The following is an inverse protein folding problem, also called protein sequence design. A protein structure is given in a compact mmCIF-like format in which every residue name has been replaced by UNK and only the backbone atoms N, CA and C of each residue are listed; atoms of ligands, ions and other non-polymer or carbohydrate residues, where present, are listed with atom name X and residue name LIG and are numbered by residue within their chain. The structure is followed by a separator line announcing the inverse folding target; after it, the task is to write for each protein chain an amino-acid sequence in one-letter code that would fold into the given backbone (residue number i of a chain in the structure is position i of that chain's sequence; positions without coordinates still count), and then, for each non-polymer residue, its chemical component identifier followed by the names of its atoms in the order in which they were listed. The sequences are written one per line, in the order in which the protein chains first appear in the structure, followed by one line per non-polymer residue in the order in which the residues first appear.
data_IF_703997724756
#
_entry.id   IF_703997724756
#
_cell.length_a   1.000
_cell.length_b   1.000
_cell.length_c   1.000
_cell.angle_alpha   90.00
_cell.angle_beta   90.00
_cell.angle_gamma   90.00
#
_symmetry.space_group_name_H-M   'P 1'
#
loop_
_entity.id
_entity.type
_entity.pdbx_description
1 polymer ?
#
# COMPACT_ATOMS: atom_id res chain seq x y z
N UNK A 1 25.68 -14.60 -18.17
CA UNK A 1 25.10 -12.91 -18.11
C UNK A 1 24.22 -12.64 -19.92
N UNK A 2 24.61 -12.95 -20.63
CA UNK A 2 24.11 -12.67 -22.20
C UNK A 2 23.20 -13.71 -22.19
N UNK A 3 23.35 -15.22 -21.62
CA UNK A 3 22.16 -16.02 -21.92
C UNK A 3 20.99 -15.85 -21.35
N UNK A 4 21.72 -15.37 -19.87
CA UNK A 4 19.91 -14.68 -19.26
C UNK A 4 19.35 -13.64 -19.64
N UNK A 5 20.05 -12.72 -20.20
CA UNK A 5 19.44 -11.50 -21.05
C UNK A 5 18.49 -11.58 -22.21
N UNK A 6 18.91 -13.12 -22.75
CA UNK A 6 18.53 -13.43 -23.93
C UNK A 6 17.13 -14.14 -23.72
N UNK A 7 17.26 -14.89 -22.79
CA UNK A 7 15.90 -15.98 -21.92
C UNK A 7 15.01 -14.68 -21.76
N UNK A 8 15.44 -13.70 -20.78
CA UNK A 8 14.14 -13.13 -20.59
C UNK A 8 13.59 -11.99 -21.44
N UNK A 9 14.39 -11.46 -22.55
CA UNK A 9 14.08 -11.14 -23.60
C UNK A 9 13.02 -12.17 -24.38
N UNK A 10 13.32 -12.98 -24.71
CA UNK A 10 12.43 -14.22 -25.31
C UNK A 10 10.92 -14.11 -24.90
N UNK A 11 11.55 -14.50 -23.36
CA UNK A 11 9.89 -14.59 -22.16
C UNK A 11 9.41 -13.52 -22.50
N UNK A 12 9.72 -12.52 -22.05
CA UNK A 12 9.04 -11.30 -22.46
C UNK A 12 8.46 -10.73 -23.55
N UNK A 13 8.83 -11.41 -24.69
CA UNK A 13 8.39 -11.17 -26.02
C UNK A 13 7.03 -12.04 -26.05
N UNK A 14 7.56 -13.67 -25.89
CA UNK A 14 6.12 -14.59 -25.82
C UNK A 14 5.08 -13.75 -25.09
N UNK A 15 5.45 -13.20 -23.74
CA UNK A 15 4.29 -12.95 -22.87
C UNK A 15 3.37 -11.76 -23.32
N UNK A 16 4.14 -10.69 -23.92
CA UNK A 16 3.83 -9.71 -24.53
C UNK A 16 2.59 -9.81 -25.87
N UNK A 17 3.39 -11.19 -26.78
CA UNK A 17 2.34 -11.58 -27.73
C UNK A 17 1.22 -12.38 -27.25
N UNK A 18 1.06 -12.67 -25.83
CA UNK A 18 -0.24 -13.50 -25.41
C UNK A 18 -0.80 -12.19 -25.02
N UNK A 19 -0.41 -11.36 -24.11
CA UNK A 19 -1.12 -10.29 -24.03
C UNK A 19 -1.54 -9.10 -25.05
N UNK A 20 -1.29 -9.03 -26.31
CA UNK A 20 -1.68 -8.91 -27.31
C UNK A 20 -2.94 -9.23 -27.60
N UNK A 21 -2.89 -10.78 -27.99
CA UNK A 21 -4.16 -11.89 -28.44
C UNK A 21 -5.27 -11.55 -27.23
N UNK A 22 -5.02 -11.54 -26.08
CA UNK A 22 -6.07 -10.94 -25.29
C UNK A 22 -6.69 -9.79 -25.20
N UNK A 23 -5.99 -8.94 -25.76
CA UNK A 23 -6.13 -7.60 -25.94
C UNK A 23 -6.89 -6.93 -26.93
N UNK A 24 -6.42 -8.44 -28.14
CA UNK A 24 -7.75 -7.77 -29.51
C UNK A 24 -8.59 -8.85 -29.13
N UNK A 25 -8.49 -9.96 -28.14
CA UNK A 25 -10.44 -10.73 -27.88
C UNK A 25 -11.23 -9.54 -26.91
N UNK A 26 -10.69 -9.39 -26.00
CA UNK A 26 -11.19 -8.65 -25.26
C UNK A 26 -11.05 -7.33 -25.14
N UNK A 27 -11.07 -6.77 -25.93
CA UNK A 27 -10.98 -5.07 -26.51
C UNK A 27 -10.69 -4.27 -25.44
N UNK A 28 -12.37 -3.45 -24.71
CA UNK A 28 -12.44 -2.46 -24.26
C UNK A 28 -12.21 -3.54 -22.45
N UNK A 29 -12.69 -4.24 -22.44
CA UNK A 29 -12.92 -5.22 -21.26
C UNK A 29 -11.57 -5.54 -21.15
N UNK A 30 -10.75 -5.89 -21.71
CA UNK A 30 -9.13 -5.56 -21.16
C UNK A 30 -8.63 -4.65 -20.33
N UNK A 31 -9.44 -3.29 -20.43
CA UNK A 31 -8.91 -1.91 -19.78
C UNK A 31 -8.64 -2.29 -18.73
N UNK A 32 -7.48 -2.99 -17.85
CA UNK A 32 -7.83 -3.01 -16.43
C UNK A 32 -6.24 -2.35 -15.93
N UNK A 33 -6.09 -1.94 -14.29
CA UNK A 33 -4.78 -2.11 -14.05
C UNK A 33 -3.91 -3.34 -13.54
N UNK A 34 -4.26 -4.28 -13.85
CA UNK A 34 -3.23 -5.32 -13.90
C UNK A 34 -2.93 -5.28 -14.95
N UNK A 35 -3.99 -5.77 -16.28
CA UNK A 35 -3.45 -5.87 -17.33
C UNK A 35 -2.23 -4.64 -17.91
N UNK A 36 -2.66 -3.24 -17.82
CA UNK A 36 -1.74 -2.53 -17.83
C UNK A 36 -0.73 -2.32 -17.19
N UNK A 37 -0.69 -2.82 -16.02
CA UNK A 37 0.36 -2.96 -15.77
C UNK A 37 1.88 -4.59 -15.96
N UNK A 38 1.06 -5.34 -16.59
CA UNK A 38 2.05 -6.26 -17.12
C UNK A 38 2.19 -6.37 -18.27
N UNK A 39 1.45 -5.46 -18.91
CA UNK A 39 1.97 -4.92 -20.49
C UNK A 39 3.13 -3.96 -20.16
N UNK A 40 3.19 -3.16 -19.31
CA UNK A 40 4.42 -2.42 -18.55
C UNK A 40 5.98 -2.43 -18.26
N UNK A 41 5.54 -3.91 -17.75
CA UNK A 41 6.88 -4.58 -17.31
C UNK A 41 7.33 -5.31 -18.49
N UNK A 42 6.29 -6.17 -19.45
CA UNK A 42 7.09 -6.52 -20.66
C UNK A 42 7.77 -5.56 -21.55
N UNK A 43 6.87 -4.31 -21.61
CA UNK A 43 7.78 -3.46 -22.31
C UNK A 43 8.96 -2.72 -22.09
N UNK A 44 8.69 -2.28 -20.66
CA UNK A 44 10.28 -1.68 -19.84
C UNK A 44 10.91 -2.81 -19.56
N UNK A 45 11.13 -4.20 -19.57
CA UNK A 45 11.81 -5.15 -19.64
C UNK A 45 12.56 -5.30 -21.13
N UNK A 46 12.15 -5.18 -21.94
CA UNK A 46 12.53 -5.45 -22.98
C UNK A 46 13.54 -4.14 -23.43
N UNK A 47 13.29 -2.97 -23.33
CA UNK A 47 13.63 -1.48 -23.41
C UNK A 47 15.17 -1.67 -22.55
N UNK A 48 14.76 -1.87 -20.79
CA UNK A 48 16.16 -2.33 -20.06
C UNK A 48 16.96 -2.95 -20.76
N UNK A 49 16.81 -3.78 -21.06
CA UNK A 49 17.78 -5.11 -21.82
C UNK A 49 18.44 -5.03 -23.01
N UNK A 50 17.62 -4.14 -23.77
CA UNK A 50 18.39 -3.80 -25.40
C UNK A 50 19.55 -2.58 -25.09
N UNK A 51 20.65 -3.00 -25.72
CA UNK A 51 21.91 -2.09 -26.10
C UNK A 51 20.71 -0.59 -27.10
N UNK A 52 20.78 0.11 -26.29
CA UNK A 52 20.19 1.12 -27.80
C UNK A 52 21.12 2.23 -28.13
N UNK A 53 22.55 1.98 -27.59
CA UNK A 53 23.45 3.11 -28.29
C UNK A 53 24.63 2.25 -28.68
N UNK A 54 25.40 2.82 -29.41
CA UNK A 54 26.58 2.36 -30.19
C UNK A 54 27.94 2.30 -29.32
N UNK A 55 27.64 2.84 -27.99
CA UNK A 55 28.54 2.68 -27.10
C UNK A 55 28.32 1.56 -26.05
N UNK A 56 27.03 1.56 -25.83
CA UNK A 56 26.25 -0.09 -25.09
C UNK A 56 26.85 -0.90 -25.51
N UNK A 57 26.53 -1.31 -27.03
CA UNK A 57 26.90 -1.97 -28.15
C UNK A 57 28.97 -2.30 -27.45
N UNK A 58 29.38 -1.85 -27.60
CA UNK A 58 30.79 -1.84 -27.61
C UNK A 58 31.02 -1.99 -26.05
N UNK A 59 30.87 -1.34 -25.07
CA UNK A 59 31.35 -1.47 -23.67
C UNK A 59 30.60 -1.84 -22.75
N UNK A 60 29.41 -2.53 -22.86
CA UNK A 60 28.43 -2.87 -22.26
C UNK A 60 27.83 -1.97 -21.00
N UNK A 61 28.32 -0.41 -21.17
CA UNK A 61 27.89 0.53 -20.22
C UNK A 61 26.10 1.21 -20.82
N UNK A 62 25.57 0.99 -19.46
CA UNK A 62 24.18 1.76 -20.13
C UNK A 62 23.88 2.75 -19.52
N UNK A 63 22.89 3.65 -19.96
CA UNK A 63 22.42 4.96 -19.78
C UNK A 63 21.85 4.87 -18.30
N UNK A 64 21.90 6.23 -17.82
CA UNK A 64 21.48 6.28 -16.38
C UNK A 64 19.75 5.88 -16.65
N UNK A 65 18.98 6.58 -17.48
CA UNK A 65 17.24 6.42 -17.98
C UNK A 65 17.35 5.12 -18.11
N UNK A 66 18.38 4.05 -18.74
CA UNK A 66 17.93 2.67 -18.40
C UNK A 66 17.93 1.87 -17.28
N UNK A 67 18.73 2.29 -16.20
CA UNK A 67 18.68 2.04 -14.77
C UNK A 67 17.42 2.57 -14.38
N UNK A 68 17.46 3.78 -14.29
CA UNK A 68 15.94 3.78 -13.85
C UNK A 68 14.84 3.26 -14.59
N UNK A 69 14.36 2.74 -15.28
CA UNK A 69 13.46 2.14 -16.08
C UNK A 69 13.66 0.58 -15.65
N UNK A 70 14.97 -0.02 -15.78
CA UNK A 70 15.00 -1.43 -14.66
C UNK A 70 14.32 -1.19 -13.74
N UNK A 71 14.95 -0.17 -12.59
CA UNK A 71 14.38 -0.19 -11.24
C UNK A 71 12.92 -0.54 -11.36
N UNK A 72 12.14 0.75 -11.87
CA UNK A 72 10.62 0.53 -12.13
C UNK A 72 10.57 -0.58 -12.54
N UNK A 73 11.03 -0.98 -13.66
CA UNK A 73 10.61 -2.65 -14.04
C UNK A 73 10.74 -3.69 -12.87
N UNK A 74 11.57 -3.73 -11.85
CA UNK A 74 12.23 -4.56 -11.26
C UNK A 74 10.92 -4.63 -10.11
N UNK A 75 10.54 -3.28 -9.66
CA UNK A 75 9.82 -3.20 -8.29
C UNK A 75 8.25 -3.29 -8.95
N UNK A 76 7.84 -2.58 -10.52
CA UNK A 76 6.26 -2.88 -10.47
C UNK A 76 6.39 -4.88 -11.38
N UNK A 77 7.25 -5.68 -11.07
CA UNK A 77 7.31 -6.88 -11.42
C UNK A 77 7.09 -7.98 -9.98
N UNK A 78 7.28 -6.94 -9.12
CA UNK A 78 7.43 -7.44 -6.94
C UNK A 78 5.60 -7.07 -7.32
N UNK A 79 5.53 -5.91 -7.41
CA UNK A 79 3.56 -5.51 -7.02
C UNK A 79 2.85 -6.38 -8.29
N UNK A 80 3.58 -7.04 -9.34
CA UNK A 80 2.72 -8.20 -10.23
C UNK A 80 2.51 -9.44 -9.35
N UNK A 81 3.14 -9.70 -8.93
CA UNK A 81 3.53 -10.70 -8.10
C UNK A 81 2.57 -10.97 -6.70
N UNK A 82 2.45 -9.74 -6.19
CA UNK A 82 1.71 -9.78 -5.12
C UNK A 82 -0.04 -9.38 -5.95
N UNK A 83 0.05 -8.90 -7.00
CA UNK A 83 -1.84 -9.03 -7.35
C UNK A 83 -1.78 -10.29 -7.93
N UNK A 84 -0.88 -11.81 -8.66
CA UNK A 84 -1.22 -12.93 -8.80
C UNK A 84 -0.87 -13.38 -7.23
N UNK A 85 -0.90 -13.41 -6.44
CA UNK A 85 -0.26 -13.95 -5.28
C UNK A 85 -2.29 -13.82 -4.91
N UNK A 86 -3.22 -12.76 -4.80
CA UNK A 86 -4.43 -12.36 -4.58
C UNK A 86 -5.24 -13.71 -5.30
N UNK A 87 -5.05 -13.71 -6.04
CA UNK A 87 -6.25 -14.91 -6.93
C UNK A 87 -5.67 -16.59 -6.33
N UNK A 88 -4.59 -16.30 -5.80
CA UNK A 88 -4.26 -17.84 -4.29
C UNK A 88 -5.46 -18.24 -3.65
N UNK A 89 -6.06 -19.23 -3.56
CA UNK A 89 -6.96 -19.85 -2.32
C UNK A 89 -6.77 -19.46 -1.23
N UNK A 90 -5.80 -19.63 -0.55
CA UNK A 90 -5.71 -19.86 1.00
C UNK A 90 -4.01 -18.55 1.09
N UNK A 91 -3.87 -17.50 0.18
CA UNK A 91 -3.38 -16.38 0.87
C UNK A 91 -3.47 -15.46 0.05
N UNK A 92 -4.64 -15.51 -0.93
CA UNK A 92 -5.57 -14.38 -1.85
C UNK A 92 -6.18 -13.18 -0.76
N UNK A 93 -6.66 -13.96 0.40
CA UNK A 93 -7.61 -13.09 1.33
C UNK A 93 -6.64 -12.36 2.25
N UNK A 94 -5.59 -12.37 2.87
CA UNK A 94 -4.72 -11.77 2.69
C UNK A 94 -4.16 -10.36 2.26
N UNK A 95 -3.69 -10.40 0.76
CA UNK A 95 -3.63 -9.42 0.13
C UNK A 95 -4.64 -8.86 -0.26
N UNK A 96 -5.75 -9.51 -0.15
CA UNK A 96 -7.46 -8.47 -0.61
C UNK A 96 -7.04 -7.20 0.26
N UNK A 97 -6.96 -8.43 2.02
CA UNK A 97 -7.55 -7.60 2.81
C UNK A 97 -6.23 -6.55 3.01
N UNK A 98 -5.05 -7.08 2.62
CA UNK A 98 -3.83 -5.97 2.97
C UNK A 98 -4.29 -4.57 2.10
N UNK A 99 -4.71 -4.66 0.59
CA UNK A 99 -5.19 -3.58 -0.06
C UNK A 99 -6.73 -2.66 0.56
N UNK A 100 -7.35 -3.52 1.52
CA UNK A 100 -8.51 -2.65 2.12
C UNK A 100 -7.70 -1.82 3.02
N UNK A 101 -7.26 -2.07 3.84
CA UNK A 101 -6.61 -1.37 4.71
C UNK A 101 -5.69 -0.36 4.57
N UNK A 102 -4.79 -0.36 3.23
CA UNK A 102 -4.14 0.31 2.64
C UNK A 102 -5.42 1.61 2.00
N UNK A 103 -6.36 1.04 1.50
CA UNK A 103 -7.39 2.30 1.12
C UNK A 103 -8.08 2.63 2.13
N UNK A 104 -8.36 2.25 3.15
CA UNK A 104 -9.16 2.71 4.30
C UNK A 104 -7.74 3.66 5.37
N UNK A 105 -6.77 3.35 4.91
CA UNK A 105 -5.10 4.46 5.64
C UNK A 105 -5.22 5.70 4.57
N UNK A 106 -5.36 5.25 3.62
CA UNK A 106 -5.31 6.47 2.17
C UNK A 106 -6.01 7.38 2.62
N UNK A 107 -7.78 7.34 3.11
CA UNK A 107 -7.97 8.29 3.11
C UNK A 107 -7.90 9.34 3.98
N UNK A 108 -7.56 8.71 5.05
CA UNK A 108 -7.31 9.59 6.52
C UNK A 108 -5.43 10.29 5.68
N UNK A 109 -4.93 9.52 5.63
CA UNK A 109 -3.58 9.97 4.98
C UNK A 109 -4.02 11.58 4.04
N UNK A 110 -4.88 11.31 3.34
CA UNK A 110 -4.86 12.63 2.83
C UNK A 110 -4.71 14.08 3.69
N UNK A 111 -5.32 14.13 4.37
CA UNK A 111 -5.85 14.55 5.83
C UNK A 111 -4.27 15.44 6.09
N UNK A 112 -3.57 14.21 6.56
CA UNK A 112 -2.22 14.53 7.00
C UNK A 112 -1.08 15.11 6.20
N UNK A 113 -1.14 14.53 4.76
CA UNK A 113 -0.34 14.87 3.77
C UNK A 113 -0.69 16.35 3.65
N UNK A 114 -1.96 16.93 3.34
CA UNK A 114 -2.07 18.28 3.70
C UNK A 114 -1.33 19.15 4.47
N UNK A 115 -1.36 19.06 5.88
CA UNK A 115 -0.92 19.24 6.64
C UNK A 115 0.91 19.57 6.77
N UNK A 116 1.16 18.22 6.17
CA UNK A 116 3.32 17.90 6.01
C UNK A 116 3.11 19.14 5.03
N UNK A 117 2.64 19.32 3.75
CA UNK A 117 3.00 19.92 2.67
C UNK A 117 3.27 21.66 3.19
N UNK A 118 1.60 21.92 3.87
CA UNK A 118 1.69 22.79 4.63
C UNK A 118 2.85 23.35 5.08
N UNK A 119 3.33 22.93 6.61
CA UNK A 119 4.06 23.06 6.96
C UNK A 119 5.95 23.00 6.86
N UNK A 120 5.72 21.88 5.64
CA UNK A 120 7.29 22.43 4.96
C UNK A 120 7.04 23.72 3.83
N UNK A 121 6.42 24.14 3.63
CA UNK A 121 6.06 25.57 2.56
C UNK A 121 6.25 26.42 3.60
N UNK A 122 6.11 26.24 5.00
CA UNK A 122 6.07 27.41 5.85
C UNK A 122 7.99 27.40 6.54
N UNK A 123 8.62 26.04 6.64
CA UNK A 123 9.92 25.96 7.15
C UNK A 123 10.37 26.29 5.71
N UNK A 124 10.28 25.86 4.44
CA UNK A 124 11.25 26.27 3.31
C UNK A 124 11.36 27.75 3.42
N UNK A 125 10.36 28.55 3.84
CA UNK A 125 10.60 30.09 3.78
C UNK A 125 11.67 30.42 4.85
N UNK A 126 11.07 29.76 6.06
CA UNK A 126 12.06 30.36 7.05
C UNK A 126 13.32 29.65 7.19
N UNK A 127 14.04 28.42 6.91
CA UNK A 127 15.04 27.14 6.97
C UNK A 127 15.66 27.34 5.43
N UNK A 128 15.06 28.24 4.59
CA UNK A 128 15.89 28.55 3.17
C UNK A 128 16.84 26.51 3.07
N UNK A 129 16.21 25.71 2.44
CA UNK A 129 16.87 25.06 1.76
C UNK A 129 16.77 23.54 2.39
N UNK A 130 16.82 23.40 4.14
CA UNK A 130 16.33 22.47 4.92
C UNK A 130 15.09 21.58 5.00
N UNK A 131 14.13 21.76 4.02
CA UNK A 131 12.85 21.13 4.36
C UNK A 131 12.59 19.79 4.10
N UNK A 132 13.48 19.18 3.02
CA UNK A 132 13.75 18.01 3.01
C UNK A 132 13.97 16.75 3.98
N UNK A 133 15.01 17.45 4.89
CA UNK A 133 15.33 16.90 5.83
C UNK A 133 13.72 16.59 7.29
N UNK A 134 13.69 17.81 6.88
CA UNK A 134 12.19 17.93 8.20
C UNK A 134 10.79 16.58 7.13
N UNK A 135 10.71 17.31 6.01
CA UNK A 135 9.56 15.96 5.54
C UNK A 135 10.05 14.32 5.18
N UNK A 136 11.46 14.36 5.69
CA UNK A 136 11.53 12.71 5.78
C UNK A 136 10.84 12.28 7.33
N UNK A 137 10.98 13.10 8.39
CA UNK A 137 10.39 12.78 9.76
C UNK A 137 12.20 12.43 10.62
N UNK A 138 13.45 13.15 9.73
CA UNK A 138 14.59 12.93 10.66
C UNK A 138 14.46 14.51 11.17
N UNK A 139 14.04 14.49 12.45
CA UNK A 139 14.49 15.43 13.41
C UNK A 139 15.76 15.22 14.25
N UNK A 140 16.75 15.77 13.75
CA UNK A 140 18.22 16.16 14.18
C UNK A 140 18.22 17.54 14.54
N UNK A 141 17.31 17.84 15.81
CA UNK A 141 17.25 19.46 16.24
C UNK A 141 18.71 19.88 16.57
N UNK A 142 19.33 19.31 17.09
CA UNK A 142 21.14 19.67 16.91
C UNK A 142 21.19 20.21 15.77
N UNK A 143 21.07 19.73 14.70
CA UNK A 143 21.84 19.93 13.23
C UNK A 143 20.88 20.95 12.61
N UNK A 144 19.80 21.06 12.64
CA UNK A 144 18.73 21.85 12.17
C UNK A 144 18.84 22.99 12.87
N UNK A 145 19.01 23.64 14.50
CA UNK A 145 18.91 24.50 14.55
C UNK A 145 20.34 25.14 15.30
N UNK A 146 21.22 24.05 15.61
CA UNK A 146 22.48 24.32 16.15
C UNK A 146 23.47 23.81 15.21
N UNK A 147 23.36 23.56 13.82
CA UNK A 147 24.30 23.12 13.41
C UNK A 147 25.78 24.17 12.76
N UNK A 148 26.75 23.28 12.92
CA UNK A 148 28.23 24.25 13.46
C UNK A 148 28.24 25.77 12.47
N UNK A 149 28.62 26.86 12.99
CA UNK A 149 28.58 27.97 12.42
C UNK A 149 29.72 28.68 11.72
N UNK A 150 30.60 27.06 11.52
CA UNK A 150 31.75 27.63 10.69
C UNK A 150 31.39 26.86 9.31
N UNK A 151 30.25 26.29 8.85
CA UNK A 151 30.19 25.32 7.42
C UNK A 151 28.82 26.33 7.04
N UNK A 152 28.12 27.02 7.29
CA UNK A 152 26.81 27.41 6.94
C UNK A 152 26.14 28.24 7.03
N UNK A 153 26.43 29.65 6.63
CA UNK A 153 26.28 30.87 7.07
C UNK A 153 24.71 31.45 6.28
N UNK A 154 23.89 30.68 6.49
CA UNK A 154 22.34 30.36 6.15
C UNK A 154 22.12 31.10 7.66
N UNK A 155 21.25 32.96 7.58
CA UNK A 155 20.52 32.65 8.74
C UNK A 155 19.09 32.46 8.56
N UNK A 156 19.43 31.87 10.11
CA UNK A 156 17.47 31.66 10.00
C UNK A 156 16.80 32.69 10.79
N UNK A 157 16.11 33.36 9.39
CA UNK A 157 15.01 34.24 9.19
C UNK A 157 14.28 34.15 10.54
N UNK A 158 14.35 34.74 11.76
CA UNK A 158 13.23 34.56 12.91
C UNK A 158 12.95 33.54 13.44
N UNK A 159 14.44 33.44 14.21
CA UNK A 159 14.43 32.09 15.30
C UNK A 159 13.30 32.05 16.66
N UNK A 160 12.78 33.11 16.86
CA UNK A 160 11.78 33.45 17.66
C UNK A 160 10.34 32.77 17.25
N UNK A 161 10.13 32.55 15.54
CA UNK A 161 8.74 32.28 15.40
C UNK A 161 9.39 30.92 14.82
N UNK A 162 10.60 30.16 14.44
CA UNK A 162 10.63 29.02 14.51
C UNK A 162 10.90 28.00 15.00
N UNK A 163 10.98 28.19 16.17
CA UNK A 163 11.06 27.36 17.62
C UNK A 163 9.25 27.37 17.38
N UNK A 164 8.67 27.78 17.86
CA UNK A 164 7.27 27.31 18.30
C UNK A 164 6.35 26.79 17.50
N UNK A 165 7.03 27.29 16.30
CA UNK A 165 6.16 27.10 15.00
C UNK A 165 6.65 25.72 14.64
N UNK A 166 8.27 24.64 15.18
CA UNK A 166 8.36 23.61 14.90
C UNK A 166 7.73 22.73 16.18
N UNK A 167 7.85 23.28 17.49
CA UNK A 167 7.07 22.94 18.41
C UNK A 167 5.67 22.10 18.03
N UNK A 168 4.73 23.74 17.47
CA UNK A 168 3.25 23.22 17.10
C UNK A 168 3.19 21.72 16.19
N UNK A 169 3.82 22.09 15.07
CA UNK A 169 4.25 21.42 13.79
C UNK A 169 4.43 19.71 14.90
N UNK A 170 5.01 19.33 16.02
CA UNK A 170 5.76 17.90 16.25
C UNK A 170 4.29 17.66 16.96
N UNK A 171 3.51 18.17 17.97
CA UNK A 171 2.76 18.30 18.60
C UNK A 171 1.17 17.84 17.48
N UNK A 172 1.19 18.62 16.82
CA UNK A 172 -0.01 18.12 15.72
C UNK A 172 0.34 17.24 15.59
N UNK A 173 1.29 16.49 14.64
CA UNK A 173 1.62 15.73 14.10
C UNK A 173 1.93 14.41 14.59
N UNK A 174 1.85 14.22 16.12
CA UNK A 174 2.14 13.45 16.75
C UNK A 174 0.46 12.95 17.14
N UNK A 175 -0.32 14.10 17.33
CA UNK A 175 -2.05 13.64 17.32
C UNK A 175 -2.51 13.41 16.41
N UNK A 176 -1.90 13.58 14.99
CA UNK A 176 -2.40 13.48 13.85
C UNK A 176 -1.92 11.81 13.27
N UNK A 177 -0.73 11.80 13.58
CA UNK A 177 -0.23 10.10 13.53
C UNK A 177 -1.18 9.17 14.65
N UNK A 178 -1.09 9.47 15.48
CA UNK A 178 -2.28 8.76 17.23
C UNK A 178 -3.40 8.69 16.37
N UNK A 179 -4.10 9.47 16.16
CA UNK A 179 -5.42 9.62 15.82
C UNK A 179 -5.85 8.53 14.43
N UNK A 180 -4.81 8.42 13.69
CA UNK A 180 -4.80 7.43 12.02
C UNK A 180 -4.48 6.34 12.60
N UNK A 181 -3.69 6.19 13.47
CA UNK A 181 -3.27 4.56 14.08
C UNK A 181 -4.63 4.23 14.86
N UNK A 182 -4.82 4.96 16.02
CA UNK A 182 -5.95 4.62 16.42
C UNK A 182 -7.47 4.57 15.56
N UNK A 183 -7.30 5.31 14.63
CA UNK A 183 -8.69 4.89 13.79
C UNK A 183 -8.63 3.64 13.19
N UNK A 184 -7.41 3.38 12.54
CA UNK A 184 -7.56 2.04 12.01
C UNK A 184 -7.54 0.51 12.88
N UNK A 185 -6.78 1.11 13.82
CA UNK A 185 -7.07 0.05 15.02
C UNK A 185 -8.86 -0.32 15.56
N UNK A 186 -9.29 0.76 15.50
CA UNK A 186 -10.86 0.88 16.49
C UNK A 186 -11.70 0.70 15.22
N UNK A 187 -11.01 0.46 13.49
CA UNK A 187 -12.15 0.42 12.88
C UNK A 187 -11.90 -1.60 12.76
N UNK A 188 -10.97 -2.13 12.67
CA UNK A 188 -10.85 -3.52 12.85
C UNK A 188 -11.06 -4.14 14.44
N UNK A 189 -11.60 -3.27 15.47
CA UNK A 189 -12.13 -3.79 16.41
C UNK A 189 -13.33 -3.86 16.16
N UNK A 190 -13.85 -3.38 15.79
CA UNK A 190 -15.71 -2.69 15.09
C UNK A 190 -16.06 -4.07 14.31
N UNK A 191 -15.05 -4.12 13.39
CA UNK A 191 -15.20 -5.20 12.50
C UNK A 191 -15.53 -6.53 13.16
N UNK A 192 -14.38 -6.82 13.89
CA UNK A 192 -14.55 -7.75 14.23
C UNK A 192 -15.57 -8.11 16.07
N UNK A 193 -16.20 -7.05 16.17
CA UNK A 193 -17.53 -7.00 17.30
C UNK A 193 -18.14 -7.94 16.74
N UNK A 194 -18.53 -7.16 15.36
CA UNK A 194 -20.00 -7.44 14.69
C UNK A 194 -19.58 -8.89 14.44
N UNK A 195 -18.72 -9.79 14.06
CA UNK A 195 -18.22 -11.05 13.87
C UNK A 195 -18.97 -11.55 14.85
N UNK A 196 -17.87 -11.71 16.08
CA UNK A 196 -18.78 -12.00 17.41
C UNK A 196 -19.94 -12.13 17.99
N UNK A 197 -20.57 -10.68 17.61
CA UNK A 197 -21.79 -10.55 18.08
C UNK A 197 -23.08 -11.40 17.07
N UNK A 198 -23.18 -11.49 15.83
CA UNK A 198 -23.65 -12.20 14.71
C UNK A 198 -23.19 -14.03 15.04
N UNK A 199 -22.35 -14.19 15.47
CA UNK A 199 -22.16 -15.52 16.04
C UNK A 199 -22.45 -15.99 17.39
N UNK A 200 -22.55 -14.72 18.22
CA UNK A 200 -23.68 -14.96 19.44
C UNK A 200 -25.04 -15.58 19.06
N UNK A 201 -25.32 -14.33 18.30
CA UNK A 201 -26.75 -14.45 17.91
C UNK A 201 -27.33 -15.99 17.10
N UNK A 202 -26.34 -16.21 16.56
CA UNK A 202 -26.45 -17.64 15.29
C UNK A 202 -26.38 -19.01 16.61
N UNK A 203 -25.73 -18.47 17.44
CA UNK A 203 -25.86 -19.77 18.86
C UNK A 203 -26.85 -19.67 19.91
N UNK A 204 -27.08 -18.47 20.26
CA UNK A 204 -28.91 -18.33 20.53
C UNK A 204 -29.86 -19.66 19.81
N UNK A 205 -30.07 -18.80 18.40
CA UNK A 205 -31.16 -19.55 17.63
C UNK A 205 -31.13 -21.02 17.53
N UNK A 206 -29.76 -20.98 17.34
CA UNK A 206 -29.07 -23.18 17.31
C UNK A 206 -29.74 -23.80 18.89
N UNK A 207 -29.42 -23.04 19.98
CA UNK A 207 -30.00 -23.56 21.44
C UNK A 207 -31.25 -23.39 21.89
N UNK A 208 -32.61 -22.62 20.53
CA UNK A 208 -33.70 -22.45 20.58
C UNK A 208 -34.36 -23.38 20.08
N UNK A 209 -33.36 -23.83 19.04
CA UNK A 209 -34.26 -24.75 17.81
C UNK A 209 -33.91 -26.22 18.79
N UNK A 210 -32.69 -26.29 19.19
CA UNK A 210 -32.58 -27.53 19.92
C UNK A 210 -33.77 -27.59 21.16
N UNK A 211 -34.18 -26.58 21.89
CA UNK A 211 -34.92 -26.91 23.02
C UNK A 211 -36.54 -27.21 22.30
N UNK A 212 -36.99 -25.96 21.31
CA UNK A 212 -38.28 -26.52 20.19
C UNK A 212 -38.30 -28.09 19.79
N UNK A 213 -36.82 -28.64 19.86
CA UNK A 213 -37.15 -30.28 19.06
C UNK A 213 -37.20 -30.76 20.19
N UNK A 214 -36.59 -30.52 21.59
CA UNK A 214 -37.29 -31.65 22.69
C UNK A 214 -38.50 -31.37 22.90
N UNK A 215 -38.97 -29.97 23.28
CA UNK A 215 -40.51 -29.91 23.40
C UNK A 215 -41.41 -30.75 22.48
N UNK A 216 -40.90 -30.48 21.29
CA UNK A 216 -41.70 -31.02 20.50
C UNK A 216 -42.01 -32.64 20.63
N UNK A 217 -40.78 -33.54 20.91
CA UNK A 217 -40.45 -34.77 21.13
C UNK A 217 -41.23 -35.14 22.20
N UNK A 218 -41.35 -34.69 23.59
CA UNK A 218 -41.92 -34.47 24.49
C UNK A 218 -43.30 -34.65 24.37
N UNK A 219 -43.59 -33.33 23.50
CA UNK A 219 -45.46 -33.93 23.42
C UNK A 219 -45.90 -34.75 22.65
N UNK A 220 -45.09 -35.21 21.86
CA UNK A 220 -45.50 -36.13 21.14
C UNK A 220 -45.47 -37.83 22.10
N UNK A 221 -44.36 -37.72 23.07
CA UNK A 221 -44.46 -38.50 24.05
C UNK A 221 -45.81 -38.42 24.60
N UNK A 222 -45.93 -37.60 25.38
CA UNK A 222 -47.09 -36.62 26.25
C UNK A 222 -48.47 -37.19 25.59
N UNK A 223 -48.63 -37.50 24.46
CA UNK A 223 -49.70 -37.47 23.83
C UNK A 223 -50.17 -38.80 23.51
N UNK A 224 -49.18 -39.50 23.36
CA UNK A 224 -48.89 -40.93 23.30
C UNK A 224 -49.45 -41.67 24.89
N UNK A 225 -48.85 -41.16 25.73
CA UNK A 225 -49.68 -41.48 26.89
C UNK A 225 -50.74 -41.41 27.37
N UNK A 226 -51.58 -40.29 26.80
CA UNK A 226 -53.11 -39.79 26.65
C UNK A 226 -53.80 -40.63 26.47
N UNK A 227 -53.99 -41.42 24.94
CA UNK A 227 -54.64 -41.82 23.94
C UNK A 227 -55.30 -42.96 25.30
N UNK A 228 -56.80 -43.56 25.18
CA UNK A 228 -57.08 -44.71 26.32
C UNK A 228 -57.12 -46.13 25.56
#
# INVERSE_FOLDING_TARGET
LATCRLIVISLAIAQLFKELFQLITRRYRYISFENALECFIYSSAIISLRDLSPCSETTGIRMNWQWLLAAACAFSSWMNLLLLIRKLPRFGIYVVMFFDVLRTFSRFFIVFALFVIAFSIAFFVIMQNRTTVMMIGEFEFTAIFHGDADVHPERLFGHAIAYPLFLFFCVIMTILLMNLLVGLAVDDIKSVLEEAKLKRLSMQVRILQLYRGMLTILSQRGAWNSSP
#
